data_IF_175546028159
#
_entry.id   IF_175546028159
#
_cell.length_a   1.000
_cell.length_b   1.000
_cell.length_c   1.000
_cell.angle_alpha   90.00
_cell.angle_beta   90.00
_cell.angle_gamma   90.00
#
_symmetry.space_group_name_H-M   'P 1'
#
loop_
_entity.id
_entity.type
_entity.pdbx_description
1 polymer ?
#
# COMPACT_ATOMS: atom_id res chain seq x y z
N UNK A 1 24.26 -29.30 5.44
CA UNK A 1 24.11 -27.69 6.41
C UNK A 1 23.21 -26.54 5.72
N UNK A 2 22.10 -26.46 5.44
CA UNK A 2 21.30 -25.63 5.14
C UNK A 2 20.33 -24.98 5.84
N UNK A 3 20.73 -23.95 6.20
CA UNK A 3 19.56 -23.51 6.97
C UNK A 3 18.05 -23.22 6.69
N UNK A 4 17.13 -23.49 7.65
CA UNK A 4 15.76 -23.85 6.86
C UNK A 4 15.28 -22.01 7.46
N UNK A 5 14.75 -21.69 6.11
CA UNK A 5 13.95 -20.95 6.44
C UNK A 5 13.54 -18.99 6.41
N UNK A 6 14.45 -19.09 4.86
CA UNK A 6 14.66 -17.45 4.73
C UNK A 6 13.82 -17.42 3.73
N UNK A 7 12.24 -17.24 3.87
CA UNK A 7 11.28 -17.08 2.56
C UNK A 7 11.26 -15.62 2.41
N UNK A 8 12.54 -15.77 0.90
CA UNK A 8 12.28 -14.14 0.73
C UNK A 8 11.41 -13.41 0.57
N UNK A 9 10.88 -12.39 1.16
CA UNK A 9 9.36 -11.90 1.22
C UNK A 9 8.95 -11.63 0.02
N UNK A 10 7.92 -12.44 -0.34
CA UNK A 10 6.27 -12.30 -1.43
C UNK A 10 6.31 -10.75 -0.88
N UNK A 11 6.22 -9.67 -1.14
CA UNK A 11 5.63 -8.46 -0.57
C UNK A 11 4.31 -9.07 -0.51
N UNK A 12 4.14 -8.57 0.98
CA UNK A 12 2.49 -8.87 1.33
C UNK A 12 1.97 -7.70 1.22
N UNK A 13 0.42 -7.76 0.86
CA UNK A 13 -0.64 -7.07 0.65
C UNK A 13 -1.38 -6.73 2.59
N UNK A 14 -1.16 -5.89 2.70
CA UNK A 14 -2.20 -5.52 3.93
C UNK A 14 -3.47 -4.70 3.65
N UNK A 15 -4.38 -4.36 3.96
CA UNK A 15 -5.68 -4.19 3.84
C UNK A 15 -5.73 -3.46 4.95
N UNK A 16 -5.75 -1.91 5.57
CA UNK A 16 -5.75 -1.55 6.75
C UNK A 16 -6.65 -0.32 6.90
N UNK A 17 -7.38 -0.22 7.96
CA UNK A 17 -8.68 0.75 8.25
C UNK A 17 -8.22 1.65 9.43
N UNK A 18 -6.83 1.57 9.69
CA UNK A 18 -6.08 2.72 10.33
C UNK A 18 -5.26 3.40 9.79
N UNK A 19 -4.78 3.38 8.56
CA UNK A 19 -3.84 3.89 7.76
C UNK A 19 -4.83 4.79 7.04
N UNK A 20 -4.11 5.99 6.75
CA UNK A 20 -4.69 7.13 5.89
C UNK A 20 -4.15 7.36 4.71
N UNK A 21 -3.43 6.53 4.10
CA UNK A 21 -2.60 6.58 2.66
C UNK A 21 -2.58 5.07 2.01
N UNK A 22 -2.52 5.18 0.90
CA UNK A 22 -1.98 3.88 0.01
C UNK A 22 -0.21 3.69 0.18
N UNK A 23 0.65 2.95 0.21
CA UNK A 23 1.51 2.71 0.61
C UNK A 23 2.73 1.88 -0.29
N UNK A 24 3.39 2.31 -1.07
CA UNK A 24 4.02 0.73 -1.72
C UNK A 24 5.90 1.27 -1.78
N UNK A 25 6.29 0.07 -1.37
CA UNK A 25 7.80 0.15 -1.80
C UNK A 25 8.71 0.18 -2.88
N UNK A 26 7.84 -0.27 -4.42
CA UNK A 26 8.87 -0.14 -5.38
C UNK A 26 7.78 0.63 -6.28
N UNK A 27 8.54 0.87 -7.21
CA UNK A 27 8.33 2.24 -8.02
C UNK A 27 7.32 1.31 -9.47
N UNK A 28 7.89 -0.11 -9.55
CA UNK A 28 7.66 -0.60 -10.53
C UNK A 28 5.92 -1.12 -10.31
N UNK A 29 5.19 -0.68 -9.33
CA UNK A 29 3.82 -0.79 -9.26
C UNK A 29 2.86 0.33 -10.18
N UNK A 30 3.56 1.65 -10.22
CA UNK A 30 2.79 2.65 -10.45
C UNK A 30 3.47 2.67 -11.98
N UNK A 31 1.85 3.26 -12.25
CA UNK A 31 1.84 3.10 -14.31
C UNK A 31 1.77 4.75 -14.05
N UNK A 32 1.73 6.11 -13.25
CA UNK A 32 2.48 7.24 -13.19
C UNK A 32 2.99 7.34 -11.50
N UNK A 33 3.71 8.06 -11.61
CA UNK A 33 4.56 8.45 -10.74
C UNK A 33 4.93 10.35 -10.74
N UNK A 34 4.95 11.09 -9.60
CA UNK A 34 4.86 12.51 -9.62
C UNK A 34 5.86 13.07 -8.37
N UNK A 35 6.45 14.18 -8.42
CA UNK A 35 7.45 14.30 -7.17
C UNK A 35 6.43 15.11 -6.81
N UNK A 36 5.67 15.01 -5.40
CA UNK A 36 5.07 15.98 -4.20
C UNK A 36 5.85 16.57 -2.97
N UNK A 37 5.19 17.48 -2.32
CA UNK A 37 5.95 18.18 -1.36
C UNK A 37 6.09 16.90 -0.48
N UNK A 38 7.20 16.73 0.08
CA UNK A 38 7.55 15.66 1.15
C UNK A 38 6.64 15.33 2.18
N UNK A 39 5.62 14.53 2.57
CA UNK A 39 4.69 14.16 3.53
C UNK A 39 5.30 13.11 4.59
N UNK A 40 5.47 13.06 5.66
CA UNK A 40 5.86 12.93 6.64
C UNK A 40 4.65 11.21 6.86
N UNK A 41 5.28 9.99 7.03
CA UNK A 41 4.52 8.78 7.22
C UNK A 41 5.23 8.03 7.91
N UNK A 42 4.46 7.61 9.54
CA UNK A 42 4.76 6.89 10.16
C UNK A 42 4.83 5.40 9.83
N UNK A 43 5.54 5.03 10.59
CA UNK A 43 5.79 3.67 10.63
C UNK A 43 5.59 2.99 11.73
N UNK A 44 5.35 1.36 11.76
CA UNK A 44 4.87 0.49 12.97
C UNK A 44 5.58 0.60 14.37
N UNK A 45 6.88 0.62 13.88
CA UNK A 45 8.25 1.19 15.36
C UNK A 45 8.25 2.22 15.44
N UNK A 46 7.32 3.19 15.11
CA UNK A 46 7.33 4.75 15.75
C UNK A 46 8.01 5.22 14.88
N UNK A 47 8.81 5.08 13.96
CA UNK A 47 9.53 5.70 13.64
C UNK A 47 8.56 6.91 11.98
N UNK A 48 9.80 7.50 11.47
CA UNK A 48 9.24 8.62 10.22
C UNK A 48 9.58 8.64 9.48
N UNK A 49 9.27 8.09 7.90
CA UNK A 49 10.05 8.29 7.04
C UNK A 49 9.27 9.75 6.09
N UNK A 50 9.76 9.87 4.45
CA UNK A 50 9.48 11.02 4.23
C UNK A 50 9.24 10.55 2.58
N UNK A 51 8.01 10.32 2.54
CA UNK A 51 7.40 10.29 0.96
C UNK A 51 7.56 11.39 0.13
N UNK A 52 8.48 11.57 -0.73
CA UNK A 52 8.38 12.32 -1.60
C UNK A 52 8.24 11.97 -3.15
N UNK A 53 7.17 11.04 -3.41
CA UNK A 53 6.49 10.81 -4.45
C UNK A 53 5.09 10.36 -4.34
N UNK A 54 4.32 10.36 -5.43
CA UNK A 54 3.20 10.23 -4.96
C UNK A 54 2.69 9.13 -6.91
N UNK A 55 1.68 8.67 -6.73
CA UNK A 55 1.25 8.29 -8.13
C UNK A 55 0.35 7.64 -8.31
N UNK A 56 -0.08 6.69 -8.99
CA UNK A 56 -1.19 5.57 -9.81
C UNK A 56 -0.28 4.70 -10.00
N UNK A 57 -1.48 3.55 -9.37
CA UNK A 57 -1.64 2.18 -9.18
C UNK A 57 -2.29 1.76 -9.57
N UNK A 58 -3.06 0.46 -10.95
CA UNK A 58 -3.29 -0.59 -11.25
C UNK A 58 -3.60 -1.67 -10.56
N UNK A 59 -4.67 -2.22 -9.82
CA UNK A 59 -4.17 -3.90 -9.90
C UNK A 59 -5.90 -4.46 -10.06
N UNK A 60 -5.64 -4.96 -11.33
CA UNK A 60 -6.78 -5.48 -11.97
C UNK A 60 -7.61 -4.47 -12.24
N UNK A 61 -8.85 -4.62 -11.75
CA UNK A 61 -10.11 -3.27 -12.20
C UNK A 61 -10.10 -2.18 -11.19
N UNK A 62 -9.00 -2.37 -10.12
CA UNK A 62 -8.82 -1.20 -9.14
C UNK A 62 -7.88 -0.08 -9.17
N UNK A 63 -8.03 0.95 -9.60
CA UNK A 63 -7.14 2.28 -9.76
C UNK A 63 -7.14 2.82 -8.60
N UNK A 64 -5.89 2.92 -7.99
CA UNK A 64 -5.60 3.26 -6.87
C UNK A 64 -4.77 4.66 -6.84
N UNK A 65 -5.34 5.58 -6.46
CA UNK A 65 -5.19 7.82 -6.38
C UNK A 65 -4.25 7.76 -5.58
N UNK A 66 -3.09 8.46 -5.97
CA UNK A 66 -2.62 9.34 -4.57
C UNK A 66 -1.77 8.24 -3.55
N UNK A 67 -1.14 7.17 -4.77
CA UNK A 67 -0.07 5.85 -3.39
C UNK A 67 1.19 6.72 -3.24
N UNK A 68 1.34 6.50 -1.77
CA UNK A 68 2.51 7.21 -1.72
C UNK A 68 3.56 5.80 -2.08
N UNK A 69 5.18 6.70 -2.35
CA UNK A 69 6.13 5.42 -2.68
C UNK A 69 6.72 5.91 -1.58
N UNK A 70 7.18 4.60 -0.82
CA UNK A 70 8.25 4.70 0.03
C UNK A 70 8.65 3.57 0.56
N UNK A 71 10.09 3.58 -0.21
CA UNK A 71 11.32 2.29 -0.32
C UNK A 71 11.40 1.50 0.71
N UNK A 72 11.28 2.05 2.17
CA UNK A 72 11.52 2.01 3.95
C UNK A 72 10.39 1.18 3.97
N UNK A 73 9.30 1.04 3.00
CA UNK A 73 8.27 -0.14 3.67
C UNK A 73 8.02 -1.25 3.07
N UNK A 74 8.08 -2.96 3.89
CA UNK A 74 7.99 -3.94 3.25
C UNK A 74 7.25 -4.61 3.12
N UNK A 75 6.18 -3.75 2.57
CA UNK A 75 4.30 -4.10 2.64
C UNK A 75 3.59 -3.44 1.74
N UNK A 76 2.97 -3.86 0.64
CA UNK A 76 1.66 -2.90 -0.06
C UNK A 76 0.59 -2.65 1.08
N UNK A 77 0.78 -1.17 1.32
CA UNK A 77 -0.38 -1.21 2.18
C UNK A 77 -1.61 -0.41 1.57
N UNK A 78 -2.88 -0.89 1.89
CA UNK A 78 -4.05 -0.03 1.10
C UNK A 78 -4.90 0.02 2.04
N UNK A 79 -4.64 1.85 2.42
CA UNK A 79 -5.91 2.30 3.01
C UNK A 79 -7.39 2.16 2.58
N UNK A 80 -7.81 1.16 3.26
CA UNK A 80 -9.64 0.74 3.29
C UNK A 80 -10.36 2.09 2.96
N UNK A 81 -10.30 3.05 4.13
CA UNK A 81 -11.15 4.60 4.42
C UNK A 81 -10.47 5.18 2.82
N UNK A 82 -9.45 5.46 2.18
CA UNK A 82 -8.75 6.05 0.97
C UNK A 82 -9.65 5.09 0.20
N UNK A 83 -9.05 4.24 0.10
CA UNK A 83 -9.91 3.30 -1.08
C UNK A 83 -11.73 3.22 -1.09
N UNK A 84 -12.37 3.05 -0.27
CA UNK A 84 -13.71 3.12 -0.22
C UNK A 84 -14.53 4.59 -0.84
N UNK A 85 -13.64 5.51 -0.04
CA UNK A 85 -13.98 6.94 -0.29
C UNK A 85 -13.78 7.37 -1.93
N UNK A 86 -12.43 6.86 -2.42
CA UNK A 86 -11.95 7.07 -3.94
C UNK A 86 -13.28 6.31 -4.69
N UNK A 87 -13.24 5.31 -4.71
CA UNK A 87 -13.85 4.07 -5.50
C UNK A 87 -14.99 3.89 -5.53
N UNK A 88 -15.81 4.75 -4.11
CA UNK A 88 -17.16 4.57 -4.01
C UNK A 88 -17.62 3.22 -4.20
N UNK A 89 -17.03 2.57 -2.92
CA UNK A 89 -17.32 0.75 -3.06
C UNK A 89 -16.51 0.43 -1.66
N UNK A 90 -17.65 -0.81 -1.24
CA UNK A 90 -17.65 -1.76 -0.39
C UNK A 90 -16.70 -2.62 -0.09
N UNK A 91 -15.95 -2.83 0.74
CA UNK A 91 -15.41 -3.91 1.35
C UNK A 91 -15.73 -5.01 2.44
N UNK A 92 -16.24 -5.82 1.57
CA UNK A 92 -16.84 -6.99 2.54
C UNK A 92 -16.12 -8.18 3.19
N UNK A 93 -15.52 -8.16 4.44
CA UNK A 93 -14.92 -9.44 4.81
C UNK A 93 -15.57 -10.48 5.40
N UNK A 94 -15.23 -11.93 4.51
CA UNK A 94 -15.81 -13.64 4.80
C UNK A 94 -14.49 -13.93 5.38
N UNK A 95 -14.91 -14.90 5.79
CA UNK A 95 -13.90 -15.95 6.58
C UNK A 95 -13.41 -16.09 5.84
N UNK A 96 -12.96 -16.71 4.49
CA UNK A 96 -11.93 -16.92 3.78
C UNK A 96 -11.55 -16.07 2.70
N UNK A 97 -12.09 -14.20 2.33
CA UNK A 97 -12.67 -13.77 1.25
C UNK A 97 -12.57 -12.13 1.90
N UNK A 98 -12.17 -11.44 0.84
CA UNK A 98 -12.45 -10.16 1.14
C UNK A 98 -12.51 -9.68 -0.16
N UNK A 99 -14.06 -9.01 -0.83
CA UNK A 99 -14.84 -8.92 -1.42
C UNK A 99 -14.18 -7.11 -1.69
N UNK A 100 -14.39 -6.55 -2.75
CA UNK A 100 -14.49 -5.00 -3.07
C UNK A 100 -15.60 -5.15 -4.59
N UNK A 101 -16.22 -4.33 -3.90
CA UNK A 101 -17.75 -4.13 -4.82
C UNK A 101 -17.59 -2.63 -5.22
#
# INVERSE_FOLDING_TARGET
MSTPGINLFQSSWILDSRVTDHVFPSKSYFSSLVSIKPVSVKLPNNQYVFASYSGTIHLGNLTLYNALYVPDFFVHLISIQKLVTTLNCIVIFCEYDCIIV
#
